data_IF_469909656744
#
_entry.id   IF_469909656744
#
_cell.length_a   1.000
_cell.length_b   1.000
_cell.length_c   1.000
_cell.angle_alpha   90.00
_cell.angle_beta   90.00
_cell.angle_gamma   90.00
#
_symmetry.space_group_name_H-M   'P 1'
#
loop_
_entity.id
_entity.type
_entity.pdbx_description
1 polymer ?
#
# COMPACT_ATOMS: atom_id res chain seq x y z
N UNK A 1 -24.51 -20.50 37.92
CA UNK A 1 -24.57 -21.42 36.46
C UNK A 1 -23.25 -22.11 35.99
N UNK A 2 -22.99 -23.25 36.49
CA UNK A 2 -22.03 -23.79 36.01
C UNK A 2 -21.73 -23.59 34.52
N UNK A 3 -22.59 -23.33 33.93
CA UNK A 3 -23.13 -23.40 32.38
C UNK A 3 -22.27 -21.65 31.70
N UNK A 4 -22.18 -20.74 32.83
CA UNK A 4 -21.43 -19.06 32.08
C UNK A 4 -20.18 -19.36 32.40
N UNK A 5 -19.74 -20.33 33.84
CA UNK A 5 -18.16 -20.13 34.38
C UNK A 5 -17.69 -21.38 32.63
N UNK A 6 -18.16 -22.35 32.25
CA UNK A 6 -17.77 -22.54 31.11
C UNK A 6 -17.80 -22.30 29.97
N UNK A 7 -18.53 -21.59 29.88
CA UNK A 7 -18.38 -20.65 28.06
C UNK A 7 -17.42 -19.48 28.61
N UNK A 8 -17.59 -19.10 29.80
CA UNK A 8 -15.48 -17.84 30.15
C UNK A 8 -14.72 -18.35 29.57
N UNK A 9 -14.38 -19.62 29.80
CA UNK A 9 -13.06 -20.52 30.34
C UNK A 9 -12.69 -21.04 28.77
N UNK A 10 -13.69 -21.26 27.64
CA UNK A 10 -13.94 -21.39 26.42
C UNK A 10 -13.31 -20.15 25.84
N UNK A 11 -13.93 -18.37 26.11
CA UNK A 11 -13.81 -17.48 25.38
C UNK A 11 -12.62 -17.28 25.66
N UNK A 12 -11.49 -17.61 26.62
CA UNK A 12 -10.55 -17.27 27.16
C UNK A 12 -9.41 -18.38 25.98
N UNK A 13 -9.61 -19.49 26.13
CA UNK A 13 -9.34 -20.52 25.60
C UNK A 13 -8.74 -20.11 23.94
N UNK A 14 -10.04 -19.93 23.18
CA UNK A 14 -10.14 -19.50 22.21
C UNK A 14 -9.41 -17.94 21.50
N UNK A 15 -9.66 -17.20 22.59
CA UNK A 15 -8.36 -15.98 22.69
C UNK A 15 -7.21 -15.93 22.67
N UNK A 16 -6.45 -16.85 23.60
CA UNK A 16 -4.99 -17.44 23.58
C UNK A 16 -4.83 -18.25 22.58
N UNK A 17 -5.42 -18.97 21.98
CA UNK A 17 -5.00 -19.04 20.95
C UNK A 17 -5.04 -18.79 19.74
N UNK A 18 -5.94 -17.41 19.36
CA UNK A 18 -5.71 -16.67 18.35
C UNK A 18 -4.31 -15.84 18.33
N UNK A 19 -4.37 -15.37 19.78
CA UNK A 19 -3.15 -14.66 19.90
C UNK A 19 -1.87 -15.75 19.11
N UNK A 20 -1.35 -16.67 20.43
CA UNK A 20 -0.37 -17.73 19.48
C UNK A 20 -0.26 -17.89 18.44
N UNK A 21 -1.50 -18.39 17.70
CA UNK A 21 -1.04 -18.49 16.33
C UNK A 21 -0.84 -17.16 15.41
N UNK A 22 -1.46 -15.66 15.84
CA UNK A 22 -1.20 -14.83 15.26
C UNK A 22 0.62 -14.63 15.26
N UNK A 23 0.73 -14.66 16.59
CA UNK A 23 2.52 -14.59 16.88
C UNK A 23 3.22 -15.42 16.52
N UNK A 24 2.85 -16.66 16.24
CA UNK A 24 3.77 -17.52 15.40
C UNK A 24 3.63 -17.40 13.50
N UNK A 25 2.52 -16.90 13.35
CA UNK A 25 2.62 -15.93 11.46
C UNK A 25 3.39 -15.38 11.64
N UNK A 26 3.11 -14.27 12.31
CA UNK A 26 4.18 -13.12 12.44
C UNK A 26 5.89 -13.64 12.44
N UNK A 27 6.31 -13.95 13.59
CA UNK A 27 7.57 -14.68 13.29
C UNK A 27 7.98 -15.61 11.99
N UNK A 28 7.13 -15.95 11.08
CA UNK A 28 7.22 -17.09 10.03
C UNK A 28 7.48 -15.75 8.83
N UNK A 29 6.53 -15.30 8.97
CA UNK A 29 6.81 -13.50 7.67
C UNK A 29 8.07 -12.89 8.30
N UNK A 30 8.35 -12.60 9.57
CA UNK A 30 9.66 -11.99 9.86
C UNK A 30 10.53 -12.72 9.56
N UNK A 31 10.84 -14.49 9.86
CA UNK A 31 12.01 -14.50 9.19
C UNK A 31 12.09 -15.29 7.71
N UNK A 32 10.88 -15.53 7.26
CA UNK A 32 10.80 -15.49 5.67
C UNK A 32 11.56 -14.07 4.82
N UNK A 33 11.17 -13.21 5.27
CA UNK A 33 11.50 -11.68 4.73
C UNK A 33 13.25 -11.48 5.08
N UNK A 34 13.61 -11.60 6.17
CA UNK A 34 14.46 -11.61 6.77
C UNK A 34 15.67 -12.66 5.72
N UNK A 35 15.38 -13.79 5.25
CA UNK A 35 15.86 -14.91 4.48
C UNK A 35 16.19 -14.17 3.00
N UNK A 36 14.79 -14.00 2.38
CA UNK A 36 14.86 -13.43 1.14
C UNK A 36 15.83 -11.84 1.07
N UNK A 37 15.47 -10.96 1.98
CA UNK A 37 16.51 -9.74 2.02
C UNK A 37 18.24 -10.50 1.66
N UNK A 38 18.38 -11.25 2.96
CA UNK A 38 19.96 -11.77 3.22
C UNK A 38 19.96 -12.78 1.38
N UNK A 39 19.04 -13.67 0.74
CA UNK A 39 19.48 -13.74 -0.79
C UNK A 39 19.83 -12.87 -1.73
N UNK A 40 18.74 -11.72 -2.11
CA UNK A 40 18.98 -10.61 -2.88
C UNK A 40 19.59 -10.19 -2.53
N UNK A 41 20.59 -10.05 -1.47
CA UNK A 41 22.31 -9.42 -0.96
C UNK A 41 23.10 -10.27 -1.23
N UNK A 42 23.58 -11.32 -1.20
CA UNK A 42 24.15 -12.39 -1.71
C UNK A 42 24.02 -13.44 -3.04
N UNK A 43 22.95 -12.59 -3.66
CA UNK A 43 22.83 -13.23 -5.41
C UNK A 43 23.44 -12.91 -6.34
N UNK A 44 24.23 -13.50 -6.95
CA UNK A 44 24.84 -12.79 -7.98
C UNK A 44 24.00 -12.40 -9.62
N UNK A 45 23.28 -11.55 -9.06
CA UNK A 45 22.57 -10.94 -10.50
C UNK A 45 23.50 -9.24 -10.69
N UNK A 46 23.20 -9.52 -11.68
CA UNK A 46 23.18 -8.14 -12.89
C UNK A 46 22.57 -6.82 -11.62
N UNK A 47 23.42 -5.60 -11.29
CA UNK A 47 23.11 -4.62 -10.87
C UNK A 47 21.96 -4.41 -11.13
N UNK A 48 21.46 -4.08 -11.87
CA UNK A 48 19.92 -4.00 -12.02
C UNK A 48 18.46 -4.74 -11.90
N UNK A 49 19.22 -5.70 -12.10
CA UNK A 49 18.10 -7.16 -11.85
C UNK A 49 17.89 -7.08 -10.24
N UNK A 50 18.83 -6.86 -9.30
CA UNK A 50 19.18 -7.06 -7.67
C UNK A 50 18.18 -5.84 -7.63
N UNK A 51 18.11 -4.39 -7.93
CA UNK A 51 17.57 -3.58 -8.28
C UNK A 51 15.92 -3.42 -8.19
N UNK A 52 15.78 -4.25 -9.30
CA UNK A 52 14.50 -4.53 -9.70
C UNK A 52 13.91 -5.31 -8.92
N UNK A 53 14.55 -6.83 -7.79
CA UNK A 53 13.93 -7.78 -7.06
C UNK A 53 14.28 -6.96 -5.75
N UNK A 54 14.66 -6.26 -5.21
CA UNK A 54 14.57 -5.28 -4.36
C UNK A 54 13.74 -4.42 -4.03
N UNK A 55 12.98 -3.87 -5.21
CA UNK A 55 11.82 -3.16 -5.46
C UNK A 55 10.77 -3.71 -5.61
N UNK A 56 10.59 -4.69 -5.94
CA UNK A 56 9.51 -5.56 -5.60
C UNK A 56 9.16 -6.27 -4.46
N UNK A 57 10.18 -6.38 -3.93
CA UNK A 57 10.03 -7.42 -2.48
C UNK A 57 9.79 -5.94 -1.41
N UNK A 58 9.96 -4.50 -1.67
CA UNK A 58 9.97 -3.42 -0.69
C UNK A 58 8.42 -3.24 -0.93
N UNK A 59 7.75 -3.50 -2.23
CA UNK A 59 6.59 -3.43 -3.00
C UNK A 59 5.55 -4.79 -1.96
N UNK A 60 5.93 -5.55 -1.95
CA UNK A 60 5.46 -6.86 -1.19
C UNK A 60 5.10 -6.98 0.46
N UNK A 61 6.51 -6.11 0.90
CA UNK A 61 6.40 -5.80 2.39
C UNK A 61 5.77 -4.84 2.69
N UNK A 62 5.26 -3.84 1.65
CA UNK A 62 4.53 -2.56 2.21
C UNK A 62 2.97 -2.97 1.78
N UNK A 63 2.74 -4.35 1.15
CA UNK A 63 1.51 -4.81 0.87
C UNK A 63 1.27 -5.87 1.92
N UNK A 64 2.10 -6.10 2.74
CA UNK A 64 2.04 -7.20 3.55
C UNK A 64 1.81 -6.71 5.11
N UNK A 65 2.35 -5.67 4.92
CA UNK A 65 1.91 -4.33 5.73
C UNK A 65 0.36 -3.78 6.42
N UNK A 66 -0.08 -3.37 5.00
CA UNK A 66 -1.32 -3.18 4.73
C UNK A 66 -2.14 -3.65 5.65
N UNK A 67 -2.47 -5.21 5.19
CA UNK A 67 -3.69 -5.90 5.88
C UNK A 67 -3.25 -5.74 7.20
N UNK A 68 -2.41 -5.89 8.14
CA UNK A 68 -1.95 -5.63 9.29
C UNK A 68 -2.47 -4.43 10.12
N UNK A 69 -2.29 -3.56 9.05
CA UNK A 69 -2.63 -2.02 10.01
C UNK A 69 -4.55 -1.72 9.45
N UNK A 70 -4.76 -2.45 8.29
CA UNK A 70 -6.16 -1.84 8.35
C UNK A 70 -7.61 -3.26 8.83
N UNK A 71 -6.81 -4.16 8.66
CA UNK A 71 -8.00 -5.81 8.97
C UNK A 71 -7.65 -6.06 10.26
N UNK A 72 -6.02 -6.08 10.79
CA UNK A 72 -6.20 -7.20 12.22
C UNK A 72 -5.74 -6.03 13.27
N UNK A 73 -5.59 -5.00 13.09
CA UNK A 73 -5.75 -3.54 14.20
C UNK A 73 -7.47 -3.97 14.96
N UNK A 74 -8.64 -3.96 14.04
CA UNK A 74 -9.58 -4.12 14.56
C UNK A 74 -10.18 -5.09 15.71
N UNK A 75 -9.44 -6.10 15.04
CA UNK A 75 -10.27 -7.59 15.70
C UNK A 75 -9.71 -8.04 17.27
N UNK A 76 -8.02 -6.76 16.73
CA UNK A 76 -7.07 -6.99 18.16
C UNK A 76 -7.61 -6.06 19.57
N UNK A 77 -8.62 -4.96 19.13
CA UNK A 77 -8.81 -4.37 19.88
C UNK A 77 -10.35 -4.99 20.11
N UNK A 78 -11.18 -5.50 19.32
CA UNK A 78 -11.71 -5.97 20.31
C UNK A 78 -11.65 -7.34 20.70
N UNK A 79 -10.25 -8.23 20.99
CA UNK A 79 -9.87 -9.12 21.68
C UNK A 79 -9.25 -8.46 23.01
N UNK A 80 -8.78 -7.61 22.85
CA UNK A 80 -8.33 -6.99 24.10
C UNK A 80 -9.66 -6.28 25.16
N UNK A 81 -10.81 -6.08 24.42
CA UNK A 81 -11.89 -5.56 25.04
C UNK A 81 -12.46 -6.80 25.79
N UNK A 82 -12.21 -8.06 25.44
CA UNK A 82 -13.54 -8.84 25.70
C UNK A 82 -12.34 -9.65 26.89
N UNK A 83 -10.97 -9.36 26.20
CA UNK A 83 -10.25 -9.87 27.58
C UNK A 83 -9.90 -9.32 28.71
N UNK A 84 -10.38 -7.65 28.72
CA UNK A 84 -9.93 -6.90 29.91
C UNK A 84 -11.23 -6.55 30.70
N UNK A 85 -12.10 -6.62 29.80
CA UNK A 85 -13.61 -6.44 30.06
C UNK A 85 -14.00 -5.41 30.40
N UNK A 86 -13.44 -4.05 29.12
CA UNK A 86 -13.76 -2.47 29.06
C UNK A 86 -14.94 -2.50 27.60
N UNK A 87 -15.55 -1.71 27.73
CA UNK A 87 -16.77 -1.26 26.82
C UNK A 87 -15.58 0.10 25.57
N UNK A 88 -15.65 0.03 24.66
CA UNK A 88 -15.11 0.05 23.52
C UNK A 88 -16.20 1.33 23.20
N UNK A 89 -15.74 2.63 23.36
CA UNK A 89 -16.73 4.17 22.81
C UNK A 89 -16.98 4.07 21.14
N UNK A 90 -18.20 3.93 21.05
CA UNK A 90 -18.79 4.47 19.97
C UNK A 90 -17.74 5.01 18.56
N UNK A 91 -16.91 6.42 18.98
CA UNK A 91 -15.82 6.20 18.12
C UNK A 91 -15.11 5.45 17.58
N UNK A 92 -14.65 4.67 18.67
CA UNK A 92 -13.27 3.70 18.34
C UNK A 92 -14.09 2.46 17.52
N UNK A 93 -15.24 2.05 17.57
CA UNK A 93 -16.21 1.09 16.59
C UNK A 93 -16.46 2.22 14.76
N UNK A 94 -16.60 3.24 15.10
CA UNK A 94 -16.71 4.25 13.64
C UNK A 94 -15.26 3.86 12.93
N UNK A 95 -13.91 3.57 13.77
CA UNK A 95 -12.60 4.11 13.64
C UNK A 95 -12.42 2.78 12.88
N UNK A 96 -12.43 1.75 13.48
CA UNK A 96 -12.20 0.33 13.13
C UNK A 96 -13.31 0.23 11.60
N UNK A 97 -14.30 0.49 11.97
CA UNK A 97 -15.49 0.23 10.36
C UNK A 97 -14.53 1.14 9.24
N UNK A 98 -14.33 2.21 9.71
CA UNK A 98 -13.21 2.92 8.23
C UNK A 98 -12.33 2.97 8.03
N UNK A 99 -11.37 1.82 8.57
CA UNK A 99 -9.81 0.99 8.52
C UNK A 99 -10.04 0.06 7.87
N UNK A 100 -11.11 -0.73 7.85
CA UNK A 100 -11.47 -1.95 7.09
C UNK A 100 -12.09 -1.15 6.26
N UNK A 101 -12.50 0.00 5.79
CA UNK A 101 -13.26 0.08 4.33
C UNK A 101 -12.12 1.23 3.44
N UNK A 102 -11.02 0.84 4.39
CA UNK A 102 -9.92 1.77 3.51
C UNK A 102 -8.58 0.95 2.96
N UNK A 103 -9.00 -0.42 3.43
CA UNK A 103 -8.11 -1.73 3.13
C UNK A 103 -7.97 -1.82 1.74
N UNK A 104 -9.42 -2.05 0.84
CA UNK A 104 -9.20 -1.91 -0.55
C UNK A 104 -8.58 -1.48 -0.93
N UNK A 105 -8.48 0.15 -0.93
CA UNK A 105 -8.02 1.26 -1.65
C UNK A 105 -6.44 1.26 -1.26
N UNK A 106 -6.12 0.96 -0.08
CA UNK A 106 -4.79 1.41 0.44
C UNK A 106 -3.73 0.26 -0.79
N UNK A 107 -3.90 -1.03 -0.94
CA UNK A 107 -3.19 -2.12 -1.21
C UNK A 107 -3.25 -1.42 -2.73
N UNK A 108 -3.86 -1.18 -3.72
CA UNK A 108 -3.78 -0.40 -5.10
C UNK A 108 -2.96 1.24 -4.84
N UNK A 109 -3.36 1.42 -3.55
CA UNK A 109 -2.64 2.90 -3.58
C UNK A 109 -0.85 3.09 -3.37
N UNK A 110 -0.34 1.99 -2.64
CA UNK A 110 0.47 1.39 -2.11
C UNK A 110 1.72 0.84 -3.41
N UNK A 111 0.77 0.30 -4.50
CA UNK A 111 1.76 -0.41 -5.65
C UNK A 111 1.69 0.92 -6.66
N UNK A 112 0.64 1.64 -6.76
CA UNK A 112 1.06 3.20 -7.42
C UNK A 112 1.98 3.69 -7.18
N UNK A 113 2.51 3.98 -5.06
CA UNK A 113 3.15 4.79 -5.06
C UNK A 113 4.35 4.48 -4.82
N UNK A 114 4.38 3.04 -5.11
CA UNK A 114 6.13 2.07 -5.13
C UNK A 114 6.29 1.47 -6.35
N UNK A 115 5.76 1.79 -7.59
CA UNK A 115 6.05 1.50 -8.64
C UNK A 115 6.71 2.86 -9.67
N UNK A 116 7.94 3.11 -9.25
CA UNK A 116 8.94 3.55 -9.59
C UNK A 116 8.72 4.23 -11.36
N UNK A 117 8.03 3.15 -12.01
CA UNK A 117 7.83 3.50 -13.94
C UNK A 117 6.70 4.51 -13.33
N UNK A 118 5.71 4.48 -12.51
CA UNK A 118 4.47 4.97 -12.53
C UNK A 118 4.37 6.32 -12.10
N UNK A 119 5.28 6.27 -11.17
CA UNK A 119 6.06 7.69 -10.67
C UNK A 119 6.52 9.02 -11.85
N UNK A 120 7.26 7.98 -12.72
CA UNK A 120 8.56 8.85 -13.70
C UNK A 120 7.43 9.24 -14.88
N UNK A 121 6.13 8.33 -15.30
CA UNK A 121 5.35 8.41 -16.26
C UNK A 121 4.68 9.49 -15.54
N UNK A 122 3.74 9.65 -14.43
CA UNK A 122 3.34 10.86 -13.99
C UNK A 122 3.84 12.07 -13.55
N UNK A 123 5.07 11.95 -13.30
CA UNK A 123 5.98 13.53 -13.76
C UNK A 123 6.19 13.53 -14.73
N UNK A 124 6.65 12.86 -15.60
CA UNK A 124 6.75 13.22 -17.19
C UNK A 124 5.72 14.01 -17.87
N UNK A 125 4.72 13.27 -17.19
CA UNK A 125 2.93 13.68 -18.02
C UNK A 125 2.51 15.15 -17.32
N UNK A 126 2.80 15.49 -16.32
CA UNK A 126 2.78 16.64 -15.41
C UNK A 126 3.56 17.61 -15.98
N UNK A 127 5.15 17.51 -16.22
CA UNK A 127 6.02 18.60 -16.71
C UNK A 127 5.46 18.83 -18.48
N UNK A 128 4.75 18.36 -19.09
CA UNK A 128 4.23 18.41 -20.35
C UNK A 128 2.66 18.92 -20.35
N UNK A 129 2.77 19.67 -19.34
CA UNK A 129 0.95 20.85 -19.21
C UNK A 129 1.22 21.49 -20.38
N UNK A 130 0.68 21.51 -21.50
CA UNK A 130 0.83 22.50 -22.59
C UNK A 130 0.46 24.06 -22.18
N UNK A 131 2.07 24.95 -21.63
CA UNK A 131 1.67 26.30 -21.94
C UNK A 131 1.09 26.79 -23.11
N UNK A 132 -0.28 26.75 -23.67
CA UNK A 132 -0.95 27.39 -24.26
C UNK A 132 -0.15 29.03 -24.20
N UNK A 133 1.00 29.42 -24.91
CA UNK A 133 1.20 30.82 -24.92
C UNK A 133 0.42 31.39 -26.05
N UNK A 134 -0.79 32.45 -25.33
CA UNK A 134 -1.55 32.89 -26.10
C UNK A 134 -0.88 33.71 -27.09
N UNK A 135 -0.08 33.33 -28.58
CA UNK A 135 0.31 34.32 -29.22
C UNK A 135 -0.60 36.12 -29.62
N UNK A 136 -0.33 36.44 -29.84
CA UNK A 136 -1.19 38.21 -29.70
C UNK A 136 -1.66 37.22 -31.69
N UNK A 137 -2.53 37.01 -31.99
CA UNK A 137 -3.01 37.30 -33.44
C UNK A 137 -3.16 38.63 -33.80
N UNK A 138 -1.89 39.04 -34.32
CA UNK A 138 -1.66 40.15 -35.39
C UNK A 138 -2.59 39.64 -36.74
N UNK A 139 -3.79 40.66 -36.39
CA UNK A 139 -4.60 40.59 -37.91
C UNK A 139 -3.82 40.82 -39.32
N UNK A 140 -3.58 40.31 -39.81
CA UNK A 140 -2.56 40.59 -41.13
C UNK A 140 -2.70 39.45 -42.42
N UNK A 141 -3.64 39.85 -43.25
CA UNK A 141 -3.54 39.11 -44.86
C UNK A 141 -4.42 37.58 -44.71
N UNK A 142 -5.95 37.09 -45.45
CA UNK A 142 -5.59 35.64 -46.14
C UNK A 142 -4.92 35.25 -47.01
N UNK A 143 -4.28 34.69 -46.87
CA UNK A 143 -3.31 33.46 -47.86
C UNK A 143 -2.65 32.33 -47.49
N UNK A 144 -2.84 31.51 -47.02
CA UNK A 144 -2.17 30.15 -47.23
C UNK A 144 -1.85 29.93 -45.46
N UNK A 145 -3.12 29.47 -45.00
CA UNK A 145 -3.00 28.49 -42.91
C UNK A 145 -2.39 27.35 -43.75
N UNK A 146 -1.09 27.13 -44.03
CA UNK A 146 -0.48 26.10 -43.54
C UNK A 146 -0.04 25.67 -42.51
N UNK A 147 -0.70 24.90 -41.71
CA UNK A 147 -0.51 24.57 -40.73
C UNK A 147 0.83 23.41 -40.36
N UNK A 148 2.06 24.36 -39.84
CA UNK A 148 3.06 24.04 -39.83
C UNK A 148 3.09 23.23 -38.37
N UNK A 149 3.07 22.37 -38.52
CA UNK A 149 3.06 21.42 -36.39
C UNK A 149 4.74 21.28 -36.58
N UNK A 150 5.50 22.14 -36.39
CA UNK A 150 7.31 21.78 -36.51
C UNK A 150 7.42 21.05 -35.41
N UNK A 151 6.99 20.01 -35.14
CA UNK A 151 7.09 18.86 -33.57
C UNK A 151 8.80 18.56 -33.40
N UNK A 152 9.71 19.37 -33.32
CA UNK A 152 10.94 19.21 -32.90
C UNK A 152 10.97 18.20 -31.67
N UNK A 153 11.25 16.83 -32.35
CA UNK A 153 11.58 15.59 -31.72
C UNK A 153 13.18 15.58 -31.48
N UNK A 154 13.21 16.19 -30.16
CA UNK A 154 15.10 16.03 -30.05
C UNK A 154 15.32 14.36 -30.21
N UNK A 155 15.87 13.82 -30.86
CA UNK A 155 16.50 12.91 -30.52
C UNK A 155 17.53 12.35 -29.09
N UNK A 156 17.57 10.68 -29.29
CA UNK A 156 18.08 10.29 -27.81
C UNK A 156 19.73 10.47 -27.72
#
# INVERSE_FOLDING_TARGET
DPSQSGRSLMGMAESGIFNLTFLAMTGVVLFTGSRMYSAIKKSVYSRRAKERQMHLFRMLIAQAVSPLCFIFVPPIVDASSVTFNYVLPYSVCIFKAILVFLFPIANPLIILIFTEDYRKYICRRSKRAPTYSLSHISVGNPKASVLSVTGKVSPI
#
